data_IF_901512523917
#
_entry.id   IF_901512523917
#
_cell.length_a   1.000
_cell.length_b   1.000
_cell.length_c   1.000
_cell.angle_alpha   90.00
_cell.angle_beta   90.00
_cell.angle_gamma   90.00
#
_symmetry.space_group_name_H-M   'P 1'
#
loop_
_entity.id
_entity.type
_entity.pdbx_description
1 polymer ?
#
# COMPACT_ATOMS: atom_id res chain seq x y z
N UNK A 1 0.96 19.21 -12.52
CA UNK A 1 0.87 18.13 -13.38
C UNK A 1 0.15 16.76 -12.68
N UNK A 2 -0.01 15.66 -12.62
CA UNK A 2 -1.25 14.97 -12.15
C UNK A 2 -0.63 13.20 -11.69
N UNK A 3 0.20 13.08 -10.60
CA UNK A 3 1.09 12.21 -10.01
C UNK A 3 0.23 10.89 -8.50
N UNK A 4 0.82 9.74 -9.10
CA UNK A 4 0.17 8.73 -8.84
C UNK A 4 1.84 8.19 -8.43
N UNK A 5 1.26 8.25 -6.42
CA UNK A 5 2.73 7.98 -6.00
C UNK A 5 2.34 6.23 -5.35
N UNK A 6 3.05 5.41 -5.90
CA UNK A 6 2.60 3.86 -5.36
C UNK A 6 3.66 3.64 -4.31
N UNK A 7 3.51 2.51 -3.29
CA UNK A 7 3.74 2.17 -1.78
C UNK A 7 3.71 0.77 -1.59
N UNK A 8 4.84 -0.19 -1.92
CA UNK A 8 5.41 -1.08 -1.90
C UNK A 8 4.75 -2.19 -1.21
N UNK A 9 4.22 -3.26 -1.15
CA UNK A 9 4.18 -4.28 0.03
C UNK A 9 5.61 -4.37 0.56
N UNK A 10 4.82 -5.38 2.02
CA UNK A 10 6.63 -5.77 2.85
C UNK A 10 7.40 -6.81 1.73
N UNK A 11 8.47 -6.68 1.45
CA UNK A 11 9.55 -7.48 1.26
C UNK A 11 9.62 -7.35 -0.33
N UNK A 12 8.84 -6.11 -1.31
CA UNK A 12 8.74 -6.12 -2.41
C UNK A 12 9.32 -5.36 -3.05
N UNK A 13 10.65 -5.66 -4.12
CA UNK A 13 11.30 -5.26 -4.79
C UNK A 13 11.20 -4.11 -6.01
N UNK A 14 12.23 -3.40 -6.38
CA UNK A 14 12.04 -2.05 -7.11
C UNK A 14 11.13 -2.06 -8.29
N UNK A 15 11.05 -3.28 -8.88
CA UNK A 15 9.95 -3.59 -10.26
C UNK A 15 8.56 -3.90 -9.90
N UNK A 16 7.56 -3.48 -8.46
CA UNK A 16 6.78 -4.50 -8.29
C UNK A 16 5.44 -3.57 -9.46
N UNK A 17 5.79 -2.21 -9.36
CA UNK A 17 5.05 -1.36 -10.43
C UNK A 17 5.48 -1.19 -11.49
N UNK A 18 5.99 -2.09 -12.63
CA UNK A 18 6.72 -1.61 -13.59
C UNK A 18 5.23 -1.52 -14.52
N UNK A 19 4.09 -2.25 -14.42
CA UNK A 19 3.26 -2.50 -15.72
C UNK A 19 2.44 -1.32 -15.76
N UNK A 20 2.54 -0.33 -14.44
CA UNK A 20 1.76 0.70 -13.94
C UNK A 20 2.21 1.79 -14.57
N UNK A 21 3.09 2.08 -14.90
CA UNK A 21 4.03 3.30 -15.52
C UNK A 21 3.32 3.47 -16.92
N UNK A 22 3.57 2.10 -18.04
CA UNK A 22 3.23 1.88 -18.91
C UNK A 22 1.27 2.70 -19.49
N UNK A 23 0.72 2.00 -18.23
CA UNK A 23 -0.38 1.76 -18.32
C UNK A 23 -1.21 3.39 -17.83
N UNK A 24 -0.30 4.48 -17.30
CA UNK A 24 -0.54 5.34 -16.30
C UNK A 24 -0.26 6.60 -17.65
N UNK A 25 0.58 6.02 -18.45
CA UNK A 25 1.43 7.41 -19.33
C UNK A 25 1.06 8.32 -19.69
N UNK A 26 -0.43 8.21 -20.07
CA UNK A 26 -1.49 9.44 -20.46
C UNK A 26 -2.31 9.96 -19.54
N UNK A 27 -2.25 9.55 -18.49
CA UNK A 27 -3.27 9.80 -16.93
C UNK A 27 -2.42 10.56 -15.75
N UNK A 28 -1.50 10.04 -15.58
CA UNK A 28 -0.76 10.54 -14.39
C UNK A 28 1.10 10.23 -14.76
N UNK A 29 1.93 10.97 -14.17
CA UNK A 29 3.52 10.09 -13.87
C UNK A 29 3.04 9.20 -13.01
N UNK A 30 3.74 8.01 -13.07
CA UNK A 30 3.51 7.04 -11.64
C UNK A 30 5.39 7.03 -11.08
N UNK A 31 5.17 7.23 -9.48
CA UNK A 31 6.23 6.68 -9.02
C UNK A 31 6.00 6.21 -7.79
N UNK A 32 7.15 5.17 -7.70
CA UNK A 32 7.17 4.16 -6.84
C UNK A 32 8.16 4.82 -5.80
N UNK A 33 7.40 4.90 -4.48
CA UNK A 33 8.09 5.27 -3.20
C UNK A 33 9.33 4.01 -2.83
N UNK A 34 10.25 4.76 -2.26
CA UNK A 34 11.53 3.87 -2.08
C UNK A 34 11.95 4.09 -0.51
N UNK A 35 11.41 3.79 0.46
CA UNK A 35 11.90 4.03 1.63
C UNK A 35 12.54 2.78 2.44
N UNK A 36 12.28 1.99 1.74
CA UNK A 36 12.75 0.19 2.10
C UNK A 36 13.46 -0.43 0.32
N UNK A 37 13.03 0.32 -0.56
CA UNK A 37 13.62 -0.43 -2.08
C UNK A 37 15.03 -0.31 -2.12
N UNK A 38 15.50 -1.33 -2.81
CA UNK A 38 16.86 -1.44 -2.68
C UNK A 38 17.65 -1.63 -1.59
N UNK A 39 19.04 -2.63 -2.14
CA UNK A 39 20.17 -2.93 -1.00
C UNK A 39 20.59 -1.78 -1.20
N UNK A 40 21.15 -1.06 0.21
CA UNK A 40 22.08 0.07 -0.02
C UNK A 40 22.98 -0.31 1.33
N UNK A 41 24.13 -0.95 1.01
CA UNK A 41 24.94 -1.00 2.18
C UNK A 41 25.44 0.03 3.04
N UNK A 42 25.42 -0.47 4.13
CA UNK A 42 26.40 0.76 4.94
C UNK A 42 24.44 1.67 5.77
N UNK A 43 22.71 1.53 4.81
CA UNK A 43 22.40 1.88 5.73
C UNK A 43 21.01 0.89 6.28
N UNK A 44 20.96 1.34 7.41
CA UNK A 44 19.51 0.84 8.27
C UNK A 44 18.69 0.39 7.25
N UNK A 45 17.41 -0.46 7.41
CA UNK A 45 16.41 -0.39 6.91
C UNK A 45 15.38 0.56 7.72
N UNK A 46 14.43 0.91 7.06
CA UNK A 46 13.58 1.79 7.80
C UNK A 46 12.23 0.40 8.47
N UNK A 47 12.08 0.42 9.83
CA UNK A 47 11.88 -0.31 10.60
C UNK A 47 10.33 0.28 11.29
N UNK A 48 10.32 1.24 11.75
CA UNK A 48 9.04 2.49 12.07
C UNK A 48 8.56 2.55 10.93
N UNK A 49 7.15 3.21 11.27
CA UNK A 49 6.22 3.75 10.77
C UNK A 49 6.95 5.70 10.48
N UNK A 50 7.00 6.04 11.49
CA UNK A 50 7.42 7.42 11.66
C UNK A 50 8.30 7.85 10.52
N UNK A 51 9.74 7.12 10.52
CA UNK A 51 10.69 6.67 9.79
C UNK A 51 10.30 6.87 8.26
N UNK A 52 9.58 5.97 8.20
CA UNK A 52 9.02 5.36 6.72
C UNK A 52 8.15 6.45 6.13
N UNK A 53 7.01 7.02 6.69
CA UNK A 53 6.33 8.19 6.15
C UNK A 53 6.82 9.61 6.04
N UNK A 54 8.45 9.62 7.14
CA UNK A 54 8.80 10.51 6.63
C UNK A 54 9.76 10.65 5.59
N UNK A 55 10.01 9.42 5.69
CA UNK A 55 11.18 9.80 4.04
C UNK A 55 10.64 9.48 2.82
N UNK A 56 8.92 9.00 2.64
CA UNK A 56 8.40 9.41 1.52
C UNK A 56 8.03 10.43 1.71
N UNK A 57 7.52 11.18 2.31
CA UNK A 57 7.41 12.36 2.37
C UNK A 57 8.35 13.34 2.03
N UNK A 58 9.34 13.26 1.88
CA UNK A 58 10.58 13.64 1.73
C UNK A 58 11.03 13.67 0.35
N UNK A 59 10.59 12.73 -0.24
CA UNK A 59 10.80 11.87 -1.58
C UNK A 59 9.50 12.75 -2.90
N UNK A 60 8.66 12.74 -1.84
CA UNK A 60 6.94 12.98 -2.71
C UNK A 60 7.63 14.77 -2.67
N UNK A 61 8.15 15.40 -1.39
CA UNK A 61 8.23 16.95 -1.42
C UNK A 61 9.06 17.31 -2.77
N UNK A 62 10.14 16.41 -2.93
CA UNK A 62 11.40 16.72 -4.09
C UNK A 62 10.89 16.83 -5.84
N UNK A 63 9.66 16.06 -5.54
CA UNK A 63 9.22 15.71 -7.32
C UNK A 63 8.41 16.49 -7.32
N UNK A 64 7.27 16.98 -6.82
CA UNK A 64 6.01 17.91 -6.73
C UNK A 64 6.00 19.22 -6.63
N UNK A 65 5.15 20.16 -7.47
CA UNK A 65 5.11 21.66 -7.49
C UNK A 65 3.85 21.94 -6.96
N UNK A 66 3.67 23.44 -6.30
CA UNK A 66 1.89 23.73 -6.14
C UNK A 66 1.45 23.67 -7.63
N UNK A 67 0.29 23.22 -7.32
CA UNK A 67 -1.11 22.97 -8.18
C UNK A 67 -0.72 21.93 -8.60
N UNK A 68 0.47 21.01 -8.72
CA UNK A 68 0.29 19.79 -8.63
C UNK A 68 -1.08 18.83 -7.94
N UNK A 69 -1.91 17.72 -8.87
CA UNK A 69 -2.53 17.10 -8.15
C UNK A 69 -1.47 15.57 -7.79
N UNK A 70 -1.71 14.93 -6.73
CA UNK A 70 -1.48 13.74 -5.96
C UNK A 70 -2.15 13.11 -5.52
N UNK A 71 -2.06 11.79 -6.18
CA UNK A 71 -2.57 10.48 -5.33
C UNK A 71 -2.22 9.31 -5.37
N UNK A 72 -2.58 8.74 -4.33
CA UNK A 72 -1.60 7.54 -3.31
C UNK A 72 -2.35 6.54 -3.54
N UNK A 73 -1.73 5.25 -4.19
CA UNK A 73 -1.75 4.06 -3.99
C UNK A 73 -1.00 2.89 -3.11
N UNK A 74 -1.35 1.88 -2.12
CA UNK A 74 -0.61 1.11 -1.17
C UNK A 74 -1.18 0.22 -1.66
N UNK A 75 -0.41 -0.87 -1.31
CA UNK A 75 -0.38 -2.90 -1.33
C UNK A 75 -0.32 -3.14 -0.17
N UNK A 76 -0.58 -3.58 0.43
CA UNK A 76 -0.54 -4.26 1.77
C UNK A 76 -0.40 -3.13 2.59
N UNK A 77 1.07 -3.67 3.13
CA UNK A 77 1.70 -2.81 4.29
C UNK A 77 1.79 -1.35 3.66
N UNK A 78 1.97 -1.41 2.03
CA UNK A 78 1.87 0.09 1.71
C UNK A 78 0.43 1.04 1.72
N UNK A 79 -0.65 0.66 2.19
CA UNK A 79 -1.49 0.97 2.16
C UNK A 79 -1.34 2.26 3.88
N UNK A 80 -0.76 1.45 4.76
CA UNK A 80 -0.73 2.05 6.00
C UNK A 80 0.37 3.39 5.78
N UNK A 81 1.44 2.74 4.99
CA UNK A 81 2.52 3.75 4.81
C UNK A 81 2.34 5.41 4.01
N UNK A 82 1.17 4.87 3.36
CA UNK A 82 0.87 5.77 1.99
C UNK A 82 -0.60 6.75 2.84
N UNK A 83 -0.82 5.77 3.95
CA UNK A 83 -1.81 6.92 4.71
C UNK A 83 -1.52 7.46 5.56
N UNK A 84 -0.30 7.24 6.46
CA UNK A 84 0.65 7.89 7.41
C UNK A 84 1.58 9.03 6.80
N UNK A 85 1.52 8.62 5.48
CA UNK A 85 3.01 9.56 4.44
C UNK A 85 1.50 10.58 3.89
N UNK A 86 0.70 10.56 3.82
CA UNK A 86 -0.41 11.47 3.23
C UNK A 86 -1.03 12.59 4.54
N UNK A 87 -1.30 12.00 5.98
CA UNK A 87 -1.40 12.32 7.03
C UNK A 87 -0.33 13.59 7.57
N UNK A 88 0.91 13.14 7.44
CA UNK A 88 2.36 13.73 7.76
C UNK A 88 2.37 15.16 6.61
N UNK A 89 2.45 14.84 5.45
CA UNK A 89 1.94 16.37 4.54
C UNK A 89 0.92 17.03 4.56
N UNK A 90 -0.10 16.62 5.05
CA UNK A 90 -1.29 17.51 5.39
C UNK A 90 -1.23 18.26 6.79
N UNK A 91 -0.42 17.84 7.87
CA UNK A 91 0.31 18.33 9.15
C UNK A 91 1.22 19.14 8.98
N UNK A 92 1.95 18.63 8.34
CA UNK A 92 3.78 19.89 8.34
C UNK A 92 3.26 20.22 6.87
N UNK A 93 3.16 20.34 5.86
CA UNK A 93 3.05 21.28 4.56
C UNK A 93 1.94 21.67 4.28
N UNK A 94 0.66 21.62 5.07
CA UNK A 94 -0.60 21.55 4.13
C UNK A 94 -1.17 20.97 2.85
N UNK A 95 -0.11 20.23 2.62
CA UNK A 95 -0.68 19.38 1.24
C UNK A 95 -1.65 18.44 1.23
N UNK A 96 -2.97 18.43 0.66
CA UNK A 96 -3.44 17.28 0.63
C UNK A 96 -3.71 16.63 -0.77
N UNK A 97 -3.52 15.02 -0.68
CA UNK A 97 -3.91 14.42 -1.54
C UNK A 97 -5.31 14.73 -2.19
N UNK A 98 -5.27 14.02 -3.36
CA UNK A 98 -6.83 14.07 -4.34
C UNK A 98 -7.43 12.64 -4.21
N UNK A 99 -6.73 11.67 -3.56
CA UNK A 99 -7.13 10.50 -3.04
C UNK A 99 -6.28 9.41 -2.70
N UNK A 100 -7.15 8.91 -2.13
CA UNK A 100 -5.73 6.98 -1.53
C UNK A 100 -6.85 5.97 -1.88
N UNK A 101 -6.19 5.43 -3.01
CA UNK A 101 -6.07 4.09 -2.70
C UNK A 101 -5.56 3.07 -2.57
N UNK A 102 -5.83 1.73 -2.10
CA UNK A 102 -5.24 0.69 -1.54
C UNK A 102 -5.25 -0.69 -1.62
N UNK A 103 -4.72 -1.97 -1.39
CA UNK A 103 -5.15 -3.24 -1.45
C UNK A 103 -4.65 -3.72 -0.54
N UNK A 104 -5.42 -4.91 -0.38
CA UNK A 104 -5.36 -5.98 0.75
C UNK A 104 -4.52 -5.62 2.30
N UNK A 105 -5.62 -4.51 2.68
CA UNK A 105 -5.09 -4.22 3.96
C UNK A 105 -6.33 -3.66 5.02
N UNK A 106 -5.93 -4.35 6.42
CA UNK A 106 -6.96 -3.36 7.72
C UNK A 106 -6.95 -1.80 7.85
N UNK A 107 -7.92 -1.47 8.44
CA UNK A 107 -7.76 0.03 8.74
C UNK A 107 -6.57 0.31 9.87
N UNK A 108 -6.17 1.33 9.59
CA UNK A 108 -4.90 1.78 10.48
C UNK A 108 -4.58 1.75 12.32
N UNK A 109 -6.23 1.39 12.70
CA UNK A 109 -6.43 1.28 14.27
C UNK A 109 -6.30 -0.03 14.20
N UNK A 110 -6.12 -1.26 13.39
CA UNK A 110 -6.33 -2.51 13.83
C UNK A 110 -5.05 -2.80 13.97
N UNK A 111 -4.44 -3.48 15.15
CA UNK A 111 -3.36 -3.80 15.64
C UNK A 111 -2.73 -5.25 15.06
N UNK A 112 -1.55 -5.41 13.97
CA UNK A 112 -1.05 -6.42 13.94
C UNK A 112 -0.43 -7.04 15.02
N UNK A 113 -0.74 -8.37 15.42
CA UNK A 113 0.02 -8.84 16.44
C UNK A 113 0.46 -10.30 16.32
N UNK A 114 1.43 -10.47 15.38
CA UNK A 114 1.65 -11.31 14.63
C UNK A 114 2.97 -11.81 15.25
N UNK A 115 3.65 -10.90 15.36
CA UNK A 115 5.48 -10.89 15.95
C UNK A 115 6.21 -11.55 15.33
N UNK A 116 5.84 -12.31 14.22
CA UNK A 116 7.39 -12.94 13.37
C UNK A 116 8.65 -12.04 13.26
N UNK A 117 8.23 -10.98 12.94
CA UNK A 117 9.63 -9.87 12.89
C UNK A 117 10.59 -10.01 13.87
N UNK A 118 10.41 -10.71 15.24
CA UNK A 118 11.51 -10.74 16.01
C UNK A 118 11.97 -12.65 16.22
N UNK A 119 10.78 -13.39 15.59
CA UNK A 119 11.43 -14.91 15.36
C UNK A 119 12.91 -14.82 14.74
N UNK A 120 13.47 -15.98 15.41
CA UNK A 120 14.62 -16.06 14.56
C UNK A 120 14.93 -16.91 12.88
N UNK A 121 15.89 -16.56 12.02
CA UNK A 121 16.15 -16.56 10.94
C UNK A 121 15.57 -17.75 9.99
N UNK A 122 15.66 -18.79 10.92
CA UNK A 122 14.88 -19.96 10.32
C UNK A 122 13.66 -20.40 10.13
N UNK A 123 13.24 -19.75 11.34
CA UNK A 123 11.58 -19.62 11.59
C UNK A 123 11.04 -18.53 11.15
N UNK A 124 11.23 -17.48 10.56
CA UNK A 124 10.89 -16.08 9.96
C UNK A 124 10.83 -16.53 8.69
N UNK A 125 12.01 -16.98 7.90
CA UNK A 125 12.51 -17.53 6.52
C UNK A 125 11.22 -18.63 5.86
N UNK A 126 11.21 -19.61 7.31
CA UNK A 126 9.99 -20.35 6.84
C UNK A 126 8.32 -20.22 6.62
N UNK A 127 8.03 -19.08 7.82
CA UNK A 127 7.01 -18.47 7.45
C UNK A 127 6.82 -17.41 6.47
N UNK A 128 7.57 -17.02 5.57
CA UNK A 128 7.34 -15.92 4.68
C UNK A 128 7.50 -16.40 3.93
N UNK A 129 7.89 -17.90 3.56
CA UNK A 129 8.05 -18.77 2.46
C UNK A 129 6.65 -19.84 2.62
N UNK A 130 5.97 -19.53 3.61
CA UNK A 130 4.56 -20.13 3.51
C UNK A 130 3.67 -19.35 3.11
N UNK A 131 3.75 -17.83 2.72
CA UNK A 131 2.68 -17.17 2.33
C UNK A 131 3.08 -17.01 0.81
N UNK A 132 4.32 -17.64 0.06
CA UNK A 132 3.79 -17.55 -1.29
C UNK A 132 4.04 -16.56 -2.11
N UNK A 133 4.56 -15.47 -1.90
CA UNK A 133 4.96 -14.32 -2.01
C UNK A 133 6.17 -14.33 -2.67
N UNK A 134 7.46 -14.99 -2.44
CA UNK A 134 8.80 -14.80 -2.72
C UNK A 134 8.92 -16.17 -3.83
N UNK A 135 9.84 -16.35 -5.16
CA UNK A 135 10.55 -16.98 -5.58
C UNK A 135 10.97 -18.11 -4.92
N UNK A 136 11.19 -19.05 -5.06
CA UNK A 136 11.02 -21.02 -4.29
C UNK A 136 12.95 -20.78 -4.23
N UNK A 137 13.71 -19.86 -5.55
CA UNK A 137 14.91 -19.41 -5.11
C UNK A 137 15.68 -19.21 -4.45
N UNK A 138 14.85 -18.08 -4.07
CA UNK A 138 14.65 -17.06 -2.52
C UNK A 138 15.30 -17.76 -1.56
N UNK A 139 14.44 -19.09 -1.13
CA UNK A 139 14.68 -19.62 -0.35
C UNK A 139 15.46 -20.92 -0.36
N UNK A 140 15.58 -21.43 -1.95
CA UNK A 140 17.22 -22.68 -2.06
C UNK A 140 18.33 -22.06 -2.16
N UNK A 141 18.69 -20.85 -1.97
CA UNK A 141 19.64 -20.03 -2.36
C UNK A 141 20.27 -19.03 -1.17
N UNK A 142 21.13 -19.78 0.18
CA UNK A 142 21.13 -19.34 1.48
C UNK A 142 22.06 -17.62 0.87
N UNK A 143 22.96 -17.53 -0.16
CA UNK A 143 23.03 -15.99 -0.21
C UNK A 143 22.21 -14.81 -0.37
N UNK A 144 21.23 -15.36 -1.37
CA UNK A 144 19.67 -14.22 -1.32
C UNK A 144 18.95 -14.18 -0.55
N UNK A 145 18.46 -15.16 0.66
CA UNK A 145 17.74 -15.19 2.02
C UNK A 145 18.71 -14.10 2.94
N UNK A 146 19.96 -14.22 2.94
CA UNK A 146 21.17 -13.48 3.87
C UNK A 146 21.01 -12.54 2.93
N UNK A 147 20.71 -12.05 2.20
CA UNK A 147 20.93 -10.38 1.75
C UNK A 147 19.56 -9.73 1.98
N UNK A 148 17.97 -10.56 1.56
CA UNK A 148 17.01 -9.94 1.42
C UNK A 148 16.28 -10.30 2.69
N UNK A 149 16.76 -11.04 3.37
CA UNK A 149 15.80 -11.16 4.64
C UNK A 149 15.66 -10.02 5.59
N UNK A 150 17.21 -9.19 5.92
CA UNK A 150 16.66 -8.09 6.68
C UNK A 150 16.11 -7.17 6.15
N UNK A 151 16.02 -6.90 5.27
CA UNK A 151 14.90 -5.70 4.92
C UNK A 151 13.84 -6.11 4.80
N UNK A 152 13.12 -7.75 4.85
CA UNK A 152 12.07 -8.39 4.97
C UNK A 152 11.35 -8.26 6.64
N UNK A 153 12.51 -8.37 7.27
CA UNK A 153 12.45 -8.41 8.98
C UNK A 153 11.82 -7.02 8.83
N UNK A 154 12.45 -6.03 8.26
CA UNK A 154 12.04 -4.46 8.98
C UNK A 154 11.05 -4.09 8.46
N UNK A 155 10.27 -4.35 7.50
CA UNK A 155 9.06 -3.97 6.71
C UNK A 155 8.22 -5.09 7.57
N UNK A 156 8.31 -6.00 7.87
CA UNK A 156 7.69 -6.77 9.13
C UNK A 156 7.52 -6.15 10.48
N UNK A 157 8.19 -5.63 10.96
CA UNK A 157 8.58 -5.24 12.83
C UNK A 157 7.81 -3.35 11.95
N UNK A 158 7.60 -2.71 10.72
CA UNK A 158 6.85 -1.82 10.29
C UNK A 158 5.70 -1.79 10.85
N UNK A 159 5.03 -2.71 10.36
CA UNK A 159 3.45 -3.25 10.48
C UNK A 159 3.01 -3.94 12.07
N UNK A 160 4.19 -4.28 12.40
CA UNK A 160 3.57 -4.91 13.91
C UNK A 160 3.74 -3.94 14.85
N UNK A 161 4.33 -3.27 14.85
CA UNK A 161 4.99 -1.92 15.65
C UNK A 161 3.77 -0.97 15.07
N UNK A 162 2.65 -0.95 14.13
CA UNK A 162 2.19 0.49 13.85
C UNK A 162 1.05 0.05 14.31
N UNK A 163 0.08 0.84 14.90
CA UNK A 163 -0.97 1.63 14.98
C UNK A 163 -1.79 2.64 15.53
N UNK A 164 -2.17 2.87 14.38
CA UNK A 164 -3.13 4.48 14.73
C UNK A 164 -3.65 4.68 15.91
N UNK A 165 -3.32 5.64 16.41
CA UNK A 165 -4.29 6.12 17.85
C UNK A 165 -4.45 7.54 17.56
N UNK A 166 -4.55 8.53 16.40
CA UNK A 166 -4.19 9.87 16.09
C UNK A 166 -5.53 9.67 15.86
N UNK A 167 -6.32 9.24 14.41
CA UNK A 167 -6.98 8.83 13.73
C UNK A 167 -7.57 10.13 12.80
N UNK A 168 -6.58 10.53 12.10
CA UNK A 168 -6.16 11.90 11.41
C UNK A 168 -7.27 11.27 10.34
N UNK A 169 -8.21 12.19 10.16
CA UNK A 169 -8.96 12.21 9.23
C UNK A 169 -8.95 12.72 7.53
N UNK A 170 -8.62 12.18 6.12
CA UNK A 170 -8.14 12.94 5.03
C UNK A 170 -9.08 13.71 4.53
N UNK A 171 -9.41 14.59 3.78
CA UNK A 171 -10.36 15.18 3.23
C UNK A 171 -10.11 14.90 1.41
N UNK A 172 -10.26 13.18 1.47
CA UNK A 172 -10.39 13.40 0.17
C UNK A 172 -10.95 11.81 0.14
N UNK A 173 -11.37 11.17 -1.12
CA UNK A 173 -12.07 9.31 -1.54
C UNK A 173 -11.09 8.45 -1.02
N UNK A 174 -11.10 7.51 -0.37
CA UNK A 174 -10.35 6.60 -0.22
C UNK A 174 -11.03 5.16 -0.96
N UNK A 175 -10.89 4.32 -1.31
CA UNK A 175 -10.92 3.13 -2.20
C UNK A 175 -9.95 2.38 -1.90
N UNK A 176 -10.68 0.69 -1.04
CA UNK A 176 -10.17 0.49 -0.99
C UNK A 176 -10.59 -1.32 -2.02
N UNK A 177 -9.04 -2.32 -2.29
CA UNK A 177 -9.53 -3.18 -3.52
C UNK A 177 -9.18 -4.62 -2.66
N UNK A 178 -9.97 -5.56 -2.66
CA UNK A 178 -9.76 -6.63 -1.77
C UNK A 178 -10.49 -8.24 -2.13
N UNK A 179 -9.66 -9.06 -1.96
CA UNK A 179 -9.84 -10.24 -2.35
C UNK A 179 -11.46 -10.63 -1.46
N UNK A 180 -11.87 -11.44 -2.17
CA UNK A 180 -13.21 -12.28 -1.55
C UNK A 180 -13.28 -13.12 -0.60
N UNK A 181 -11.88 -14.41 -0.66
CA UNK A 181 -11.19 -14.74 0.22
C UNK A 181 -10.26 -14.62 0.77
N UNK A 182 -9.80 -13.38 0.80
CA UNK A 182 -8.69 -12.69 2.25
C UNK A 182 -8.95 -13.12 3.64
N UNK A 183 -8.58 -14.38 3.83
CA UNK A 183 -8.79 -14.23 5.37
C UNK A 183 -7.93 -13.36 6.48
N UNK A 184 -6.87 -12.36 5.89
CA UNK A 184 -6.39 -11.84 6.53
C UNK A 184 -6.59 -10.68 6.62
N UNK A 185 -7.72 -9.90 5.97
CA UNK A 185 -8.48 -8.68 5.95
C UNK A 185 -9.99 -9.10 6.21
N UNK A 186 -10.15 -9.07 7.60
CA UNK A 186 -12.03 -9.07 8.06
C UNK A 186 -12.63 -8.47 7.25
N UNK A 187 -14.11 -8.47 7.32
CA UNK A 187 -14.87 -7.32 6.40
C UNK A 187 -14.91 -5.92 7.69
N UNK A 188 -15.26 -6.54 9.23
CA UNK A 188 -14.98 -5.71 9.58
C UNK A 188 -13.93 -4.42 9.88
N UNK A 189 -12.92 -5.35 9.92
CA UNK A 189 -11.47 -4.34 10.10
C UNK A 189 -11.24 -3.45 9.19
N UNK A 190 -11.80 -3.64 7.63
CA UNK A 190 -11.23 -3.09 6.36
C UNK A 190 -12.66 -2.08 6.33
N UNK A 191 -13.45 -2.60 6.44
CA UNK A 191 -14.96 -1.30 7.02
C UNK A 191 -14.61 -0.11 8.52
N UNK A 192 -13.77 -0.04 8.94
CA UNK A 192 -12.53 0.71 9.56
C UNK A 192 -12.45 1.92 8.82
N UNK A 193 -11.89 1.53 7.52
CA UNK A 193 -11.41 2.82 6.69
C UNK A 193 -12.12 3.70 6.63
N UNK A 194 -13.30 3.98 6.39
CA UNK A 194 -15.08 4.54 6.63
C UNK A 194 -14.38 5.86 7.58
N UNK A 195 -13.52 5.59 8.37
CA UNK A 195 -13.83 6.54 10.01
C UNK A 195 -12.21 7.25 9.50
N UNK A 196 -11.25 7.53 8.30
CA UNK A 196 -10.31 8.16 7.75
C UNK A 196 -10.77 9.18 6.92
N UNK A 197 -12.06 8.84 6.62
CA UNK A 197 -12.20 9.73 5.20
C UNK A 197 -13.42 10.78 5.92
N UNK A 198 -13.22 12.11 5.08
CA UNK A 198 -13.97 12.99 5.46
C UNK A 198 -14.84 12.96 4.03
N UNK A 199 -15.04 12.11 2.97
CA UNK A 199 -15.14 12.15 2.21
C UNK A 199 -16.00 10.86 1.88
N UNK A 200 -15.54 9.88 1.58
CA UNK A 200 -16.67 8.82 1.32
C UNK A 200 -15.30 7.60 1.56
N UNK A 201 -15.91 6.17 2.31
CA UNK A 201 -14.65 4.60 1.86
C UNK A 201 -15.79 4.08 0.78
N UNK A 202 -15.19 3.52 -0.49
CA UNK A 202 -15.41 2.40 -1.24
C UNK A 202 -14.76 1.47 -1.28
N UNK A 203 -15.10 -0.22 -0.98
CA UNK A 203 -14.45 -1.28 -0.99
C UNK A 203 -15.21 -1.55 -1.97
N UNK A 204 -13.81 -2.33 -2.93
CA UNK A 204 -14.15 -3.30 -4.68
C UNK A 204 -13.47 -4.26 -4.35
N UNK A 205 -14.57 -5.67 -4.80
CA UNK A 205 -14.27 -6.75 -4.13
C UNK A 205 -14.05 -7.59 -5.72
N UNK A 206 -12.51 -8.36 -5.69
CA UNK A 206 -12.09 -9.28 -6.85
C UNK A 206 -12.37 -10.91 -6.56
N UNK A 207 -12.72 -11.55 -7.00
CA UNK A 207 -12.12 -13.11 -6.83
C UNK A 207 -10.72 -13.19 -6.34
N UNK A 208 -10.48 -14.32 -5.49
CA UNK A 208 -9.21 -14.76 -5.16
C UNK A 208 -8.99 -14.30 -3.62
N UNK A 209 -7.70 -14.67 -3.02
CA UNK A 209 -7.20 -14.48 -1.69
C UNK A 209 -6.53 -12.92 -1.77
N UNK A 210 -5.67 -13.00 -0.77
CA UNK A 210 -4.48 -12.01 -0.30
C UNK A 210 -3.64 -11.60 -1.50
N UNK A 211 -3.51 -12.49 -2.62
CA UNK A 211 -2.94 -11.96 -3.69
C UNK A 211 -3.31 -11.71 -4.79
N UNK A 212 -5.04 -11.72 -5.22
CA UNK A 212 -5.93 -11.19 -5.88
C UNK A 212 -4.95 -10.05 -6.76
N UNK A 213 -4.37 -8.90 -6.26
CA UNK A 213 -3.78 -8.39 -6.90
C UNK A 213 -2.61 -8.51 -7.84
N UNK A 214 -2.03 -9.67 -7.69
CA UNK A 214 -0.98 -10.02 -8.98
C UNK A 214 -1.90 -10.77 -10.36
N UNK A 215 -2.86 -10.94 -10.23
CA UNK A 215 -3.88 -11.60 -11.22
C UNK A 215 -4.55 -10.65 -12.05
N UNK A 216 -4.97 -9.23 -10.70
CA UNK A 216 -6.54 -8.31 -10.95
C UNK A 216 -5.27 -7.10 -11.43
N UNK A 217 -3.96 -7.06 -11.43
CA UNK A 217 -3.58 -5.50 -11.74
C UNK A 217 -4.01 -4.87 -12.87
N UNK A 218 -4.50 -5.19 -13.72
CA UNK A 218 -4.82 -4.49 -15.07
C UNK A 218 -6.08 -3.52 -14.75
N UNK A 219 -6.96 -4.59 -13.94
CA UNK A 219 -8.45 -4.23 -13.80
C UNK A 219 -8.15 -3.53 -12.57
N UNK A 220 -7.19 -3.57 -11.66
CA UNK A 220 -7.20 -2.52 -10.72
C UNK A 220 -6.83 -1.11 -10.88
N UNK A 221 -5.51 -0.87 -11.87
CA UNK A 221 -5.42 -0.02 -12.85
C UNK A 221 -6.11 0.46 -13.67
N UNK A 222 -6.82 0.13 -14.04
CA UNK A 222 -8.07 0.63 -15.12
C UNK A 222 -9.15 1.45 -14.58
N UNK A 223 -9.32 0.78 -13.32
CA UNK A 223 -10.91 1.28 -12.15
C UNK A 223 -9.98 2.82 -11.77
N UNK A 224 -8.46 2.72 -10.86
CA UNK A 224 -7.56 3.81 -10.55
C UNK A 224 -8.01 4.94 -11.31
N UNK A 225 -7.63 4.86 -13.02
CA UNK A 225 -7.81 5.31 -13.92
C UNK A 225 -8.85 6.06 -14.02
N UNK A 226 -9.78 5.29 -14.16
CA UNK A 226 -11.46 5.89 -14.16
C UNK A 226 -11.78 6.78 -13.04
N UNK A 227 -11.58 6.57 -11.88
CA UNK A 227 -11.48 7.33 -10.35
C UNK A 227 -10.61 8.64 -10.79
N UNK A 228 -9.67 9.04 -11.11
CA UNK A 228 -8.72 9.51 -11.18
C UNK A 228 -9.49 10.78 -12.37
N UNK A 229 -9.76 10.32 -13.10
CA UNK A 229 -10.76 11.15 -14.00
C UNK A 229 -11.98 11.82 -13.50
N UNK A 230 -12.38 11.09 -12.59
CA UNK A 230 -13.48 11.37 -12.14
C UNK A 230 -13.96 12.23 -10.73
N UNK A 231 -12.12 13.07 -10.30
CA UNK A 231 -12.28 13.29 -9.10
C UNK A 231 -12.55 12.63 -7.85
N UNK A 232 -12.18 10.77 -7.79
CA UNK A 232 -12.24 10.27 -7.13
C UNK A 232 -13.19 9.80 -6.72
N UNK A 233 -14.61 10.38 -7.52
CA UNK A 233 -15.90 9.93 -7.08
C UNK A 233 -16.34 8.21 -7.77
N UNK A 234 -17.51 7.65 -7.45
CA UNK A 234 -18.23 6.97 -8.54
C UNK A 234 -18.93 7.24 -9.09
N UNK A 235 -19.88 7.52 -10.50
CA UNK A 235 -20.89 7.79 -10.80
C UNK A 235 -21.48 6.62 -10.75
N UNK A 236 -22.43 6.79 -10.17
CA UNK A 236 -23.60 5.58 -9.82
C UNK A 236 -24.42 5.07 -11.18
N UNK A 237 -23.57 4.97 -12.02
CA UNK A 237 -23.98 4.12 -13.43
C UNK A 237 -23.67 2.68 -13.28
N UNK A 238 -23.32 2.10 -12.34
CA UNK A 238 -23.05 0.44 -12.14
C UNK A 238 -23.35 0.08 -11.22
N UNK A 239 -24.18 1.06 -10.36
CA UNK A 239 -24.69 0.06 -8.63
C UNK A 239 -25.62 -0.77 -8.84
N UNK A 240 -26.77 -1.37 -10.07
CA UNK A 240 -27.52 -2.11 -9.64
C UNK A 240 -27.49 -2.97 -10.62
N UNK A 241 -26.40 -3.92 -10.74
CA UNK A 241 -26.03 -5.54 -11.28
C UNK A 241 -24.93 -6.74 -10.16
N UNK A 242 -25.60 -6.10 -8.79
CA UNK A 242 -24.85 -7.42 -8.12
C UNK A 242 -25.70 -7.89 -6.17
N UNK A 243 -27.03 -7.94 -6.81
CA UNK A 243 -27.90 -8.33 -5.59
C UNK A 243 -28.76 -9.25 -6.31
N UNK A 244 -28.71 -10.31 -6.92
CA UNK A 244 -29.02 -11.99 -7.21
C UNK A 244 -28.58 -12.09 -8.25
N UNK A 245 -27.82 -13.43 -7.39
CA UNK A 245 -27.53 -14.92 -7.89
C UNK A 245 -26.78 -15.44 -6.76
#
# INVERSE_FOLDING_TARGET
>A
MRYLFGFPAAGSGPNVYNIWKDRLKNVATFHQISYNSGFHPGRPYCDNMEEASRLSAQEIRALIQEGDEIWFYGHCMGASVAYETAVRLKETDGIQIQGLFFSAFIAPDVPIKDGIADWDDEAFAKEIHSHGTFPEEFFTKPSLLKLFLPKIRADYRLIETYCDHRHVVLDCPIVGFFGRDDESVPLKDLEGWANYTSVSFTPIFFPGNHYFYYDHQPEIIDKIIGLMRNGGTFHNSCAQKTQND
#
